data_IF_452730391509
#
_entry.id   IF_452730391509
#
_cell.length_a   1.000
_cell.length_b   1.000
_cell.length_c   1.000
_cell.angle_alpha   90.00
_cell.angle_beta   90.00
_cell.angle_gamma   90.00
#
_symmetry.space_group_name_H-M   'P 1'
#
loop_
_entity.id
_entity.type
_entity.pdbx_description
1 polymer ?
#
# COMPACT_ATOMS: atom_id res chain seq x y z
N UNK A 1 -33.34 -22.49 -17.78
CA UNK A 1 -32.68 -21.38 -17.32
C UNK A 1 -31.37 -22.22 -17.42
N UNK A 2 -30.90 -21.88 -17.89
CA UNK A 2 -29.40 -22.32 -18.61
C UNK A 2 -28.60 -21.15 -17.60
N UNK A 3 -27.96 -21.81 -16.87
CA UNK A 3 -26.90 -21.09 -15.64
C UNK A 3 -25.46 -21.14 -16.84
N UNK A 4 -24.79 -19.56 -17.08
CA UNK A 4 -23.96 -18.98 -17.74
C UNK A 4 -22.78 -19.72 -17.22
N UNK A 5 -22.01 -20.17 -17.70
CA UNK A 5 -20.45 -20.80 -16.94
C UNK A 5 -19.86 -19.88 -16.31
N UNK A 6 -19.42 -20.18 -14.93
CA UNK A 6 -18.83 -19.24 -14.20
C UNK A 6 -17.41 -19.07 -14.94
N UNK A 7 -16.75 -17.84 -15.29
CA UNK A 7 -15.64 -17.66 -15.73
C UNK A 7 -14.80 -18.40 -14.93
N UNK A 8 -13.83 -19.08 -15.40
CA UNK A 8 -12.43 -19.46 -14.41
C UNK A 8 -12.18 -18.42 -13.76
N UNK A 9 -11.76 -18.63 -12.77
CA UNK A 9 -11.20 -17.54 -11.05
C UNK A 9 -9.96 -17.35 -12.16
N UNK A 10 -9.72 -15.92 -12.31
CA UNK A 10 -8.50 -15.28 -12.94
C UNK A 10 -7.38 -16.11 -12.05
N UNK A 11 -6.09 -16.25 -12.75
CA UNK A 11 -5.45 -17.07 -11.76
C UNK A 11 -4.15 -15.86 -11.38
N UNK A 12 -4.53 -15.55 -10.23
CA UNK A 12 -3.86 -14.23 -9.60
C UNK A 12 -2.17 -14.81 -9.43
N UNK A 13 -1.36 -13.78 -10.01
CA UNK A 13 0.16 -14.16 -9.31
C UNK A 13 0.56 -13.19 -8.60
N UNK A 14 2.13 -14.22 -7.98
CA UNK A 14 2.46 -12.75 -6.77
C UNK A 14 3.77 -12.22 -7.65
N UNK A 15 3.83 -10.77 -7.04
CA UNK A 15 5.29 -10.10 -7.58
C UNK A 15 6.48 -9.16 -6.74
N UNK A 16 7.17 -9.74 -6.15
CA UNK A 16 8.17 -9.18 -5.52
C UNK A 16 8.75 -8.41 -5.44
N UNK A 17 8.74 -7.09 -5.80
CA UNK A 17 10.09 -6.17 -5.94
C UNK A 17 10.90 -5.49 -4.77
N UNK A 18 12.30 -5.46 -4.86
CA UNK A 18 12.98 -4.56 -3.66
C UNK A 18 12.99 -3.74 -4.39
N UNK A 19 12.62 -2.36 -3.67
CA UNK A 19 12.56 -1.08 -3.89
C UNK A 19 13.95 -0.33 -3.39
N UNK A 20 14.49 1.00 -3.48
CA UNK A 20 15.83 1.20 -3.22
C UNK A 20 15.38 2.71 -3.61
N UNK A 21 15.47 3.33 -2.35
CA UNK A 21 15.32 5.19 -2.78
C UNK A 21 16.37 6.03 -3.28
N UNK A 22 16.49 6.77 -4.46
CA UNK A 22 17.52 7.42 -5.10
C UNK A 22 17.49 8.61 -4.69
N UNK A 23 16.66 9.18 -3.96
CA UNK A 23 16.39 11.13 -3.66
C UNK A 23 15.36 11.23 -2.52
N UNK A 24 15.62 11.95 -1.66
CA UNK A 24 14.11 12.68 -0.99
C UNK A 24 13.08 11.95 -1.47
N UNK A 25 11.96 11.80 -0.44
CA UNK A 25 10.67 11.57 -1.07
C UNK A 25 9.33 12.80 -0.25
N UNK A 26 8.60 13.60 -0.77
CA UNK A 26 7.84 14.53 -0.43
C UNK A 26 6.28 14.18 -0.27
N UNK A 27 6.31 12.61 -0.33
CA UNK A 27 4.75 12.36 -0.20
C UNK A 27 5.48 10.89 0.29
N UNK A 28 5.19 10.37 1.51
CA UNK A 28 5.11 9.10 1.91
C UNK A 28 4.62 7.98 1.21
N UNK A 29 5.51 7.35 0.59
CA UNK A 29 5.30 6.01 -0.11
C UNK A 29 4.29 5.20 0.30
N UNK A 30 3.23 4.85 -0.47
CA UNK A 30 2.05 3.69 -0.20
C UNK A 30 1.63 3.14 -1.17
N UNK A 31 0.96 1.87 -0.81
CA UNK A 31 0.85 1.12 -2.47
C UNK A 31 -0.21 1.62 -3.05
N UNK A 32 -1.90 2.62 -2.54
CA UNK A 32 -2.88 3.05 -3.24
C UNK A 32 -2.31 3.92 -4.16
N UNK A 33 -1.11 4.82 -3.82
CA UNK A 33 -0.81 6.37 -3.96
C UNK A 33 -0.14 6.05 -5.54
N UNK A 34 0.59 4.82 -5.06
CA UNK A 34 2.09 4.07 -6.47
C UNK A 34 0.82 3.29 -7.22
N UNK A 35 -0.30 2.81 -7.32
CA UNK A 35 -1.22 2.34 -7.75
C UNK A 35 -2.05 3.01 -8.56
N UNK A 36 -2.65 4.41 -8.02
CA UNK A 36 -2.59 5.79 -8.71
C UNK A 36 -1.94 5.97 -9.84
N UNK A 37 -0.63 6.37 -9.24
CA UNK A 37 0.41 6.72 -10.46
C UNK A 37 0.36 5.41 -11.43
N UNK A 38 0.23 4.37 -10.92
CA UNK A 38 0.63 3.38 -12.13
C UNK A 38 -0.63 3.36 -13.30
N UNK A 39 -1.65 3.54 -12.99
CA UNK A 39 -2.92 4.08 -13.89
C UNK A 39 -2.55 5.15 -14.52
N UNK A 40 -1.83 6.50 -14.15
CA UNK A 40 -1.79 7.69 -15.03
C UNK A 40 -0.58 6.94 -15.79
N UNK A 41 0.70 6.48 -15.34
CA UNK A 41 1.41 5.80 -16.08
C UNK A 41 0.77 5.18 -17.94
N UNK A 42 0.03 4.34 -16.99
CA UNK A 42 -0.72 3.16 -18.30
C UNK A 42 -1.91 4.04 -18.95
N UNK A 43 -2.49 4.68 -18.72
CA UNK A 43 -3.35 5.82 -19.62
C UNK A 43 -2.44 6.57 -20.59
N UNK A 44 -1.04 7.38 -19.93
CA UNK A 44 -0.32 7.89 -21.01
C UNK A 44 0.21 6.70 -22.12
N UNK A 45 0.77 5.83 -21.68
CA UNK A 45 1.66 4.51 -22.52
C UNK A 45 0.65 4.01 -23.25
N UNK A 46 -0.55 3.16 -22.72
CA UNK A 46 -1.56 2.64 -23.35
C UNK A 46 -3.23 3.08 -24.06
N UNK A 47 -3.37 4.66 -23.56
CA UNK A 47 -4.15 5.28 -24.18
C UNK A 47 -5.55 5.27 -22.94
N UNK A 48 -6.37 6.22 -23.27
CA UNK A 48 -7.65 5.74 -22.14
C UNK A 48 -8.40 4.77 -22.41
N UNK A 49 -8.28 4.06 -23.35
CA UNK A 49 -9.01 2.67 -23.97
C UNK A 49 -8.38 1.45 -23.33
N UNK A 50 -6.90 1.42 -23.68
CA UNK A 50 -5.98 0.46 -22.61
C UNK A 50 -6.25 0.40 -21.23
N UNK A 51 -6.44 1.97 -20.86
CA UNK A 51 -6.48 1.43 -19.01
C UNK A 51 -8.10 1.30 -18.62
N UNK A 52 -8.85 1.22 -19.80
CA UNK A 52 -10.23 1.06 -19.07
C UNK A 52 -10.77 -0.44 -19.40
N UNK A 53 -9.78 -0.86 -20.18
CA UNK A 53 -9.78 -2.26 -20.27
C UNK A 53 -8.80 -3.61 -19.46
N UNK A 54 -8.16 -2.64 -18.94
CA UNK A 54 -7.01 -3.11 -17.38
C UNK A 54 -8.21 -3.18 -16.67
N UNK A 55 -9.18 -1.85 -16.20
CA UNK A 55 -10.11 -1.79 -15.14
C UNK A 55 -11.16 -1.91 -15.15
N UNK A 56 -11.80 -2.67 -16.41
CA UNK A 56 -12.93 -3.83 -16.39
C UNK A 56 -13.24 -4.61 -15.58
N UNK A 57 -14.55 -4.64 -14.98
CA UNK A 57 -14.64 -5.24 -13.25
C UNK A 57 -13.63 -5.05 -12.19
N UNK A 58 -13.15 -3.87 -12.10
CA UNK A 58 -12.48 -3.32 -10.51
C UNK A 58 -13.27 -3.43 -9.87
N UNK A 59 -14.44 -2.93 -10.12
CA UNK A 59 -15.41 -2.80 -8.88
C UNK A 59 -16.00 -4.16 -8.44
N UNK A 60 -15.83 -5.61 -9.07
CA UNK A 60 -16.59 -6.22 -9.29
C UNK A 60 -15.42 -7.26 -8.86
N UNK A 61 -14.43 -6.99 -8.18
CA UNK A 61 -13.72 -8.09 -6.94
C UNK A 61 -12.45 -8.46 -8.45
N UNK A 62 -12.13 -7.64 -9.21
CA UNK A 62 -11.11 -8.24 -10.64
C UNK A 62 -10.57 -7.13 -10.46
N UNK A 63 -9.63 -6.90 -9.68
CA UNK A 63 -8.44 -5.23 -9.74
C UNK A 63 -7.19 -6.36 -10.90
N UNK A 64 -7.08 -5.77 -11.67
CA UNK A 64 -5.58 -6.03 -12.76
C UNK A 64 -4.31 -5.83 -11.67
N UNK A 65 -4.07 -5.52 -11.15
CA UNK A 65 -3.31 -5.25 -9.86
C UNK A 65 -3.60 -4.78 -8.82
N UNK A 66 -3.22 -5.01 -7.62
CA UNK A 66 -3.18 -4.99 -6.43
C UNK A 66 -1.94 -4.60 -5.76
N UNK A 67 -1.25 -3.59 -5.12
CA UNK A 67 -0.14 -3.13 -4.46
C UNK A 67 -0.01 -2.53 -3.15
N UNK A 68 0.81 -3.48 -2.10
CA UNK A 68 1.32 -3.01 -1.38
C UNK A 68 1.71 -1.68 -0.68
N UNK A 69 1.48 -1.50 0.34
CA UNK A 69 2.74 -0.80 0.97
C UNK A 69 4.13 -1.12 1.01
N UNK A 70 4.89 -0.65 1.21
CA UNK A 70 6.10 -0.82 1.49
C UNK A 70 6.61 -1.72 3.00
N UNK A 71 7.23 -2.48 2.74
CA UNK A 71 7.84 -3.47 4.22
C UNK A 71 8.86 -3.47 4.06
N UNK A 72 9.62 -3.20 5.45
CA UNK A 72 11.22 -3.44 5.37
C UNK A 72 11.84 -4.88 4.91
N UNK A 73 12.96 -4.80 4.13
CA UNK A 73 13.12 -5.74 3.27
C UNK A 73 13.45 -6.97 3.93
N UNK A 74 12.65 -8.13 3.23
CA UNK A 74 12.70 -9.28 4.18
C UNK A 74 11.84 -9.50 5.32
N UNK A 75 10.85 -8.81 5.52
CA UNK A 75 10.18 -8.93 6.85
C UNK A 75 8.79 -8.25 6.47
N UNK A 76 7.43 -8.47 7.35
CA UNK A 76 6.40 -7.88 7.47
C UNK A 76 5.99 -7.12 8.12
N UNK A 77 4.72 -6.35 8.38
CA UNK A 77 4.28 -5.74 9.48
C UNK A 77 4.17 -6.10 10.38
N UNK A 78 4.35 -5.37 11.95
CA UNK A 78 3.54 -5.87 12.92
C UNK A 78 2.03 -5.97 12.85
N UNK A 79 1.22 -7.00 13.21
CA UNK A 79 -0.22 -6.64 12.77
C UNK A 79 -0.89 -5.73 13.81
N UNK A 80 -1.90 -5.41 13.80
CA UNK A 80 -2.52 -4.26 14.82
C UNK A 80 -3.52 -4.89 15.57
N UNK A 81 -3.23 -5.74 16.17
CA UNK A 81 -3.32 -6.44 17.16
C UNK A 81 -3.10 -6.89 18.58
N UNK A 82 -4.14 -6.42 19.62
CA UNK A 82 -3.40 -6.23 20.97
C UNK A 82 -2.64 -7.40 21.14
N UNK A 83 -1.24 -6.71 22.55
CA UNK A 83 -0.49 -7.48 22.36
C UNK A 83 -0.83 -9.04 23.02
N UNK A 84 -1.07 -8.98 23.87
CA UNK A 84 -1.45 -10.11 23.97
C UNK A 84 -1.87 -11.52 23.81
N UNK A 85 -2.79 -11.23 22.31
CA UNK A 85 -2.52 -11.80 21.19
C UNK A 85 -1.60 -12.43 20.00
N UNK A 86 -0.45 -11.17 20.35
CA UNK A 86 0.98 -11.71 19.86
C UNK A 86 1.95 -12.12 20.74
N UNK A 87 1.45 -13.00 22.09
CA UNK A 87 1.82 -13.60 22.90
C UNK A 87 2.91 -12.91 24.08
N UNK A 88 2.65 -11.44 24.14
CA UNK A 88 3.49 -10.83 25.05
C UNK A 88 2.68 -10.99 26.58
N UNK A 89 3.91 -11.11 27.26
CA UNK A 89 3.27 -11.06 28.93
C UNK A 89 3.36 -9.80 28.77
N UNK A 90 2.50 -9.37 30.60
CA UNK A 90 2.19 -7.94 31.10
C UNK A 90 3.76 -7.21 31.01
N UNK A 91 3.71 -6.17 30.87
CA UNK A 91 4.79 -5.41 30.79
C UNK A 91 4.51 -3.91 31.78
N UNK A 92 6.03 -3.22 32.19
CA UNK A 92 5.69 -2.30 32.47
C UNK A 92 5.87 -1.22 31.59
N UNK A 93 5.75 0.17 32.12
CA UNK A 93 5.93 1.49 30.60
C UNK A 93 7.11 1.37 29.56
N UNK A 94 7.86 1.17 30.71
CA UNK A 94 9.38 1.20 29.68
C UNK A 94 10.00 -0.14 29.13
N UNK A 95 9.19 -1.28 29.26
CA UNK A 95 8.67 -2.77 28.32
C UNK A 95 8.05 -2.57 27.17
N UNK A 96 7.08 -1.69 27.43
CA UNK A 96 6.10 -1.25 26.43
C UNK A 96 6.28 -0.47 25.77
N UNK A 97 7.27 0.57 25.90
CA UNK A 97 8.19 1.24 24.92
C UNK A 97 8.76 0.99 24.38
N UNK A 98 9.81 0.16 24.41
CA UNK A 98 10.53 -1.06 23.69
C UNK A 98 9.61 -1.65 22.62
N UNK A 99 8.51 -2.04 23.53
CA UNK A 99 7.76 -3.61 22.11
C UNK A 99 7.23 -2.45 21.44
N UNK A 100 6.72 -1.12 21.26
CA UNK A 100 6.11 -0.09 19.98
C UNK A 100 7.49 0.08 19.08
N UNK A 101 8.55 -0.25 19.15
CA UNK A 101 9.94 0.05 18.18
C UNK A 101 9.94 -1.59 17.19
N UNK A 102 9.50 -2.24 17.96
CA UNK A 102 9.44 -3.51 17.32
C UNK A 102 8.18 -3.95 16.33
N UNK A 103 8.01 -3.58 15.28
CA UNK A 103 7.47 -3.05 13.77
C UNK A 103 7.26 -4.17 12.85
N UNK A 104 8.36 -4.98 12.93
CA UNK A 104 9.04 -5.82 11.69
C UNK A 104 8.95 -7.51 12.00
N UNK A 105 8.17 -8.07 11.80
CA UNK A 105 8.50 -9.70 11.34
C UNK A 105 9.11 -10.36 10.52
N UNK A 106 10.28 -11.07 10.83
CA UNK A 106 11.14 -11.77 9.71
C UNK A 106 10.67 -12.68 9.06
N UNK A 107 10.73 -12.79 7.57
CA UNK A 107 9.60 -13.74 6.44
C UNK A 107 9.93 -15.02 6.80
N UNK A 108 10.84 -15.46 7.82
CA UNK A 108 11.07 -16.79 8.63
C UNK A 108 10.19 -17.17 9.81
N UNK A 109 9.86 -16.22 10.33
CA UNK A 109 8.45 -16.62 11.46
C UNK A 109 7.10 -16.80 10.48
N UNK A 110 7.01 -16.17 9.50
CA UNK A 110 5.65 -15.77 8.74
C UNK A 110 4.67 -17.18 9.23
N UNK A 111 5.63 -18.44 8.48
CA UNK A 111 4.58 -19.61 9.40
C UNK A 111 4.31 -20.18 10.62
N UNK A 112 4.61 -19.07 11.64
CA UNK A 112 4.39 -19.90 12.98
C UNK A 112 3.19 -18.88 13.31
N UNK A 113 2.29 -19.41 14.45
CA UNK A 113 1.13 -18.39 14.69
C UNK A 113 0.84 -17.46 15.20
N UNK A 114 -0.02 -16.72 14.92
CA UNK A 114 0.59 -15.07 15.09
C UNK A 114 0.58 -14.71 16.96
N UNK A 115 0.23 -15.98 18.12
CA UNK A 115 0.85 -16.11 19.21
C UNK A 115 2.00 -16.11 20.02
N UNK A 116 2.85 -16.86 18.98
CA UNK A 116 4.66 -16.75 18.56
C UNK A 116 5.30 -15.35 18.40
N UNK A 117 4.41 -14.33 17.38
CA UNK A 117 5.17 -13.53 16.87
C UNK A 117 6.37 -12.69 17.59
N UNK A 118 5.29 -12.17 18.62
CA UNK A 118 5.98 -11.25 19.61
C UNK A 118 7.34 -11.53 20.07
N UNK A 119 7.52 -12.79 20.20
CA UNK A 119 8.90 -13.52 21.02
C UNK A 119 9.75 -13.17 19.13
N UNK A 120 9.78 -12.46 18.12
CA UNK A 120 9.85 -12.83 16.87
C UNK A 120 10.25 -11.20 16.30
N UNK A 121 9.25 -10.65 16.51
CA UNK A 121 9.15 -9.14 15.98
C UNK A 121 10.51 -8.15 16.62
N UNK A 122 11.00 -7.32 15.63
CA UNK A 122 11.91 -6.80 15.67
C UNK A 122 11.98 -5.10 15.22
N UNK A 123 12.99 -4.54 16.01
CA UNK A 123 12.91 -3.24 15.05
C UNK A 123 13.74 -3.20 14.12
N UNK A 124 13.00 -1.45 13.23
CA UNK A 124 14.26 -1.67 12.09
C UNK A 124 15.35 -1.41 12.19
N UNK A 125 16.31 -1.95 11.30
CA UNK A 125 18.09 -1.11 11.76
C UNK A 125 17.83 0.05 11.34
N UNK A 126 19.13 0.26 12.21
CA UNK A 126 19.46 1.79 12.51
C UNK A 126 19.66 2.37 11.07
N UNK A 127 19.88 1.31 10.05
CA UNK A 127 20.20 2.02 8.95
C UNK A 127 18.55 2.04 7.90
N UNK A 128 17.68 1.74 7.99
CA UNK A 128 16.39 2.24 8.14
C UNK A 128 15.60 3.29 8.32
N UNK A 129 16.94 4.25 9.36
CA UNK A 129 16.32 5.19 10.20
C UNK A 129 16.00 6.19 8.60
N UNK A 130 14.60 6.83 8.74
CA UNK A 130 14.17 8.38 7.89
C UNK A 130 14.39 9.29 8.37
N UNK A 131 14.95 10.28 7.75
CA UNK A 131 14.84 11.86 8.60
C UNK A 131 13.66 12.59 8.13
N UNK A 132 12.61 13.27 8.51
CA UNK A 132 11.50 14.10 7.77
C UNK A 132 12.89 15.64 8.50
N UNK A 133 12.56 16.54 7.07
CA UNK A 133 13.03 17.73 7.16
C UNK A 133 12.11 18.49 7.05
N UNK A 134 12.09 20.16 6.72
CA UNK A 134 11.56 20.74 5.96
C UNK A 134 12.38 21.70 5.30
N UNK A 135 12.35 21.31 4.12
CA UNK A 135 13.65 22.25 2.87
C UNK A 135 12.35 23.53 2.72
N UNK A 136 12.61 24.18 3.01
CA UNK A 136 12.12 26.29 2.86
C UNK A 136 12.57 26.24 1.28
N UNK A 137 11.61 26.93 0.81
CA UNK A 137 11.79 27.28 -0.73
C UNK A 137 10.88 28.48 -0.96
N UNK A 138 11.28 29.79 -1.55
CA UNK A 138 10.78 30.66 -2.46
C UNK A 138 10.12 30.98 -3.51
N UNK A 139 9.42 31.50 -3.75
CA UNK A 139 8.68 31.81 -4.97
C UNK A 139 8.52 33.46 -5.36
N UNK A 140 9.36 33.48 -6.64
CA UNK A 140 10.04 34.89 -6.69
C UNK A 140 8.85 35.06 -7.97
N UNK A 141 8.28 36.79 -7.44
CA UNK A 141 7.40 36.93 -8.69
C UNK A 141 8.47 37.72 -9.74
N UNK A 142 8.37 37.39 -10.81
CA UNK A 142 8.78 37.17 -12.26
C UNK A 142 8.70 38.83 -12.82
N UNK A 143 7.80 39.61 -12.43
CA UNK A 143 8.09 40.94 -12.57
C UNK A 143 8.34 42.30 -11.46
N UNK A 144 8.58 41.73 -10.32
CA UNK A 144 9.28 42.47 -9.31
C UNK A 144 10.36 41.91 -9.03
N UNK A 145 11.01 41.05 -9.55
CA UNK A 145 12.09 40.15 -8.82
C UNK A 145 12.15 40.02 -7.24
N UNK A 146 11.00 40.39 -6.64
CA UNK A 146 11.23 40.61 -5.05
C UNK A 146 10.41 39.15 -4.45
N UNK A 147 10.62 38.47 -3.26
CA UNK A 147 10.20 37.12 -2.65
C UNK A 147 9.35 38.04 -1.74
N UNK A 148 8.09 37.49 -1.22
CA UNK A 148 7.10 38.02 -0.17
C UNK A 148 5.91 38.95 -0.69
N UNK A 149 5.56 39.78 -0.04
CA UNK A 149 4.79 40.83 -0.65
C UNK A 149 3.23 40.64 -0.27
N UNK A 150 3.10 39.86 -0.66
CA UNK A 150 1.95 39.01 -0.79
C UNK A 150 1.86 37.28 -0.54
N UNK A 151 0.76 36.78 -0.20
CA UNK A 151 0.92 35.37 0.21
C UNK A 151 0.63 34.19 -1.43
N UNK A 152 0.74 34.79 -2.35
CA UNK A 152 1.54 34.48 -3.53
C UNK A 152 2.89 33.65 -3.45
N UNK A 153 3.70 34.81 -2.77
CA UNK A 153 5.30 34.79 -3.26
C UNK A 153 5.71 34.86 -1.50
N UNK A 154 4.93 34.03 -0.18
CA UNK A 154 5.45 33.67 0.68
C UNK A 154 6.44 32.52 0.63
N UNK A 155 7.49 32.17 1.42
CA UNK A 155 8.50 31.24 1.85
C UNK A 155 7.68 29.98 2.60
N UNK A 156 7.77 29.01 1.49
CA UNK A 156 6.76 28.03 1.89
C UNK A 156 7.50 26.87 2.24
N UNK A 157 7.10 25.64 3.55
CA UNK A 157 7.95 25.02 3.93
C UNK A 157 7.54 23.66 2.81
N UNK A 158 8.28 22.73 2.24
CA UNK A 158 7.69 20.99 1.88
C UNK A 158 8.53 20.33 2.80
N UNK A 159 8.05 19.35 3.60
CA UNK A 159 8.27 18.24 4.56
C UNK A 159 9.18 17.36 3.25
N UNK A 160 9.26 16.40 3.79
CA UNK A 160 10.92 15.62 2.69
C UNK A 160 11.30 14.36 4.03
N UNK A 161 10.80 12.90 3.38
CA UNK A 161 11.41 11.73 3.94
C UNK A 161 12.48 11.83 3.15
N UNK A 162 13.87 11.56 3.77
CA UNK A 162 15.17 10.72 3.45
C UNK A 162 15.81 9.80 3.96
N UNK A 163 16.42 9.04 3.41
CA UNK A 163 16.69 7.23 3.52
C UNK A 163 17.74 7.17 3.79
N UNK A 164 18.58 6.53 4.33
CA UNK A 164 19.89 5.76 4.62
C UNK A 164 20.56 5.13 2.91
N UNK A 165 21.46 4.91 2.81
CA UNK A 165 22.02 4.32 1.55
C UNK A 165 21.44 3.21 1.32
N UNK A 166 21.40 2.21 2.60
CA UNK A 166 21.20 0.99 2.75
C UNK A 166 19.34 0.83 2.68
N UNK A 167 18.88 1.79 2.75
CA UNK A 167 17.68 1.27 2.82
C UNK A 167 17.17 0.54 1.98
N UNK A 168 16.17 -0.89 2.23
CA UNK A 168 15.73 -1.21 0.97
C UNK A 168 14.14 -1.51 1.65
N UNK A 169 13.11 -1.79 0.89
CA UNK A 169 11.98 -1.92 1.04
C UNK A 169 11.72 -2.66 0.03
N UNK A 170 10.65 -3.91 0.00
CA UNK A 170 9.75 -5.11 -0.70
C UNK A 170 8.09 -4.46 -0.76
N UNK A 171 8.15 -4.22 -1.52
CA UNK A 171 6.79 -4.37 -2.82
C UNK A 171 6.33 -5.57 -2.58
N UNK A 172 5.39 -6.27 -2.19
CA UNK A 172 4.26 -7.08 -2.78
C UNK A 172 3.09 -6.90 -4.02
N UNK A 173 3.09 -7.49 -4.87
CA UNK A 173 1.94 -6.94 -5.75
C UNK A 173 1.31 -8.21 -6.24
N UNK A 174 0.41 -8.58 -6.15
CA UNK A 174 -1.01 -9.33 -7.41
C UNK A 174 -0.94 -8.56 -8.44
N UNK A 175 -1.35 -9.66 -9.51
CA UNK A 175 -1.69 -8.99 -11.07
C UNK A 175 -2.44 -10.36 -11.58
N UNK A 176 -3.02 -10.10 -12.62
CA UNK A 176 -3.85 -11.00 -13.95
C UNK A 176 -3.31 -11.05 -14.98
N UNK A 177 -3.57 -12.06 -15.66
CA UNK A 177 -3.26 -12.24 -16.92
C UNK A 177 -2.96 -11.05 -18.42
N UNK A 178 -3.84 -9.77 -17.24
CA UNK A 178 -4.41 -8.65 -18.24
C UNK A 178 -3.39 -7.89 -18.52
N UNK A 179 -1.93 -8.15 -16.91
CA UNK A 179 -1.08 -7.07 -17.20
C UNK A 179 0.47 -7.89 -16.53
N UNK A 180 0.93 -8.50 -17.59
CA UNK A 180 2.47 -9.53 -17.11
C UNK A 180 3.01 -8.90 -16.03
N UNK A 181 3.84 -9.89 -15.61
CA UNK A 181 4.57 -9.36 -14.39
C UNK A 181 6.02 -8.36 -14.80
N UNK A 182 6.10 -8.97 -16.29
CA UNK A 182 7.00 -7.91 -16.59
C UNK A 182 6.69 -6.44 -17.38
N UNK A 183 5.79 -6.11 -17.87
CA UNK A 183 5.31 -5.04 -18.15
C UNK A 183 4.93 -3.68 -16.86
N UNK A 184 4.30 -4.72 -15.61
CA UNK A 184 4.28 -4.16 -14.46
C UNK A 184 5.16 -3.82 -13.83
N UNK A 185 6.60 -4.18 -13.83
CA UNK A 185 8.07 -4.01 -13.41
C UNK A 185 8.40 -2.99 -14.17
N UNK A 186 8.27 -2.88 -15.79
CA UNK A 186 9.03 -1.86 -16.32
C UNK A 186 7.32 -0.65 -16.13
N UNK A 187 6.71 -0.71 -15.89
CA UNK A 187 5.92 0.46 -15.67
C UNK A 187 5.98 0.84 -14.43
N UNK A 188 6.49 0.14 -13.48
CA UNK A 188 6.87 1.02 -12.12
C UNK A 188 8.09 1.21 -11.75
N UNK A 189 9.30 0.98 -12.22
CA UNK A 189 10.29 1.47 -12.71
C UNK A 189 10.21 2.59 -13.30
N UNK A 190 9.88 2.87 -14.79
CA UNK A 190 9.54 3.87 -15.10
C UNK A 190 8.71 5.13 -14.17
N UNK A 191 8.08 5.02 -13.23
CA UNK A 191 7.32 5.83 -12.16
C UNK A 191 8.95 5.91 -11.40
N UNK A 192 9.50 5.38 -11.00
CA UNK A 192 10.70 5.22 -10.20
C UNK A 192 11.86 6.69 -10.63
N UNK A 193 12.26 6.39 -12.03
CA UNK A 193 12.87 6.81 -12.68
C UNK A 193 12.34 8.82 -12.71
N UNK A 194 10.91 8.64 -12.92
CA UNK A 194 10.20 9.95 -13.37
C UNK A 194 9.89 10.39 -12.01
N UNK A 195 10.15 9.82 -10.63
CA UNK A 195 9.43 10.00 -9.40
C UNK A 195 8.10 10.07 -9.24
N UNK A 196 8.29 10.03 -7.67
CA UNK A 196 6.86 9.27 -7.08
C UNK A 196 6.70 10.72 -6.33
N UNK A 197 5.23 10.54 -6.28
CA UNK A 197 4.27 11.99 -5.35
C UNK A 197 4.79 13.54 -5.42
N UNK A 198 4.27 14.35 -4.77
CA UNK A 198 4.90 15.39 -4.66
C UNK A 198 6.20 15.92 -5.22
N UNK A 199 6.53 17.36 -5.72
CA UNK A 199 7.87 17.46 -6.27
C UNK A 199 8.55 15.98 -7.11
N UNK A 200 8.02 15.50 -7.45
CA UNK A 200 8.19 14.51 -8.84
C UNK A 200 9.19 15.44 -9.71
N UNK A 201 8.68 16.53 -10.15
CA UNK A 201 9.48 17.32 -11.27
C UNK A 201 10.82 17.85 -10.82
N UNK A 202 10.80 18.00 -9.84
CA UNK A 202 11.88 18.56 -9.01
C UNK A 202 13.20 17.83 -8.51
N UNK A 203 13.19 16.34 -8.98
CA UNK A 203 14.10 15.25 -8.71
C UNK A 203 13.54 14.60 -7.05
N UNK A 204 12.26 14.43 -6.84
CA UNK A 204 11.82 13.79 -5.42
C UNK A 204 11.36 12.57 -5.83
N UNK A 205 11.30 11.63 -5.30
CA UNK A 205 10.21 10.60 -5.35
C UNK A 205 10.79 9.58 -5.95
N UNK A 206 12.57 9.44 -6.30
CA UNK A 206 12.85 8.51 -7.35
C UNK A 206 13.47 7.05 -6.37
N UNK A 207 13.37 6.13 -7.60
CA UNK A 207 13.53 4.80 -6.91
C UNK A 207 13.95 3.84 -8.16
N UNK A 208 14.87 2.99 -7.42
CA UNK A 208 15.30 1.55 -8.33
C UNK A 208 14.33 0.91 -7.64
N UNK A 209 13.71 -0.69 -8.65
CA UNK A 209 13.76 -1.85 -8.40
C UNK A 209 14.10 -3.32 -9.59
N UNK A 210 14.09 -4.36 -8.29
CA UNK A 210 14.54 -4.99 -8.68
C UNK A 210 13.69 -6.33 -8.14
N UNK A 211 13.29 -7.42 -9.12
CA UNK A 211 12.50 -8.66 -8.68
C UNK A 211 12.97 -9.11 -7.89
N UNK A 212 12.86 -9.96 -6.92
CA UNK A 212 13.35 -10.67 -5.75
C UNK A 212 12.58 -12.30 -6.17
N UNK A 213 12.94 -13.18 -5.46
CA UNK A 213 11.88 -14.60 -5.41
C UNK A 213 11.22 -14.56 -4.52
N UNK A 214 9.66 -14.57 -4.78
CA UNK A 214 8.71 -14.86 -3.51
C UNK A 214 9.25 -15.75 -2.97
N UNK A 215 8.75 -15.43 -0.98
CA UNK A 215 9.34 -16.38 -0.24
C UNK A 215 8.06 -17.43 -0.46
N UNK A 216 7.92 -18.45 0.22
CA UNK A 216 6.90 -19.08 0.68
C UNK A 216 6.36 -18.48 1.15
N UNK A 217 4.95 -18.66 1.41
CA UNK A 217 3.89 -17.73 1.85
C UNK A 217 3.29 -19.02 2.23
N UNK A 218 2.74 -18.83 3.92
CA UNK A 218 1.71 -19.66 4.44
C UNK A 218 0.31 -19.98 3.41
N UNK A 219 -0.13 -21.17 3.37
CA UNK A 219 -1.32 -21.15 2.16
C UNK A 219 -2.56 -21.31 2.85
N UNK A 220 -3.51 -21.01 2.34
CA UNK A 220 -5.02 -20.76 3.74
C UNK A 220 -5.28 -22.10 3.72
N UNK A 221 -5.62 -22.97 4.80
CA UNK A 221 -6.32 -24.09 4.88
C UNK A 221 -7.34 -23.60 5.98
N UNK A 222 -7.82 -24.02 5.32
CA UNK A 222 -9.48 -23.85 6.42
C UNK A 222 -9.99 -22.62 6.24
N UNK A 223 -10.57 -21.47 7.07
CA UNK A 223 -10.68 -20.06 7.31
C UNK A 223 -9.73 -19.17 7.90
N UNK A 224 -8.88 -19.23 7.38
CA UNK A 224 -7.52 -18.29 8.34
C UNK A 224 -7.91 -17.03 8.29
N UNK A 225 -7.52 -16.32 9.12
CA UNK A 225 -7.35 -14.73 9.27
C UNK A 225 -6.45 -14.38 8.20
N UNK A 226 -7.23 -12.65 7.69
CA UNK A 226 -6.15 -11.91 6.44
C UNK A 226 -5.72 -10.69 7.17
N UNK A 227 -4.07 -11.09 7.12
CA UNK A 227 -2.92 -9.85 7.66
C UNK A 227 -3.34 -9.39 6.06
N UNK A 228 -3.36 -7.89 6.22
CA UNK A 228 -3.35 -7.09 5.18
C UNK A 228 -1.99 -6.57 4.69
N UNK A 229 -1.78 -5.74 3.65
CA UNK A 229 -0.24 -5.71 3.38
C UNK A 229 -0.14 -3.89 2.33
N UNK A 230 -1.53 -3.62 2.13
CA UNK A 230 -1.91 -2.41 1.86
C UNK A 230 -3.23 -2.15 2.93
N UNK A 231 -3.87 -0.42 2.69
CA UNK A 231 -4.72 0.22 3.13
C UNK A 231 -5.82 -0.42 2.23
N UNK A 232 -7.49 -0.78 3.05
CA UNK A 232 -8.15 -1.65 1.96
C UNK A 232 -9.01 -1.03 2.48
N UNK A 233 -10.43 -1.09 1.92
CA UNK A 233 -11.62 -1.04 2.42
C UNK A 233 -12.23 -2.11 2.43
N UNK A 234 -12.59 -2.62 3.42
CA UNK A 234 -13.50 -4.17 3.57
C UNK A 234 -14.78 -3.95 3.30
N UNK A 235 -15.22 -5.41 3.00
CA UNK A 235 -16.35 -5.24 2.60
C UNK A 235 -17.64 -5.38 3.94
N UNK A 236 -18.59 -4.88 3.69
CA UNK A 236 -19.49 -4.59 5.15
C UNK A 236 -19.91 -6.31 5.24
N UNK A 237 -20.13 -6.40 6.47
CA UNK A 237 -20.88 -7.96 6.66
C UNK A 237 -20.10 -8.99 6.32
N UNK A 238 -18.93 -9.04 5.63
CA UNK A 238 -18.04 -10.07 5.52
C UNK A 238 -17.24 -10.54 6.46
N UNK A 239 -17.10 -9.58 7.41
CA UNK A 239 -15.78 -10.09 8.14
C UNK A 239 -16.57 -9.62 9.93
N UNK A 240 -16.19 -10.96 10.81
CA UNK A 240 -16.47 -11.26 12.52
C UNK A 240 -15.72 -9.96 13.03
N UNK A 241 -16.82 -8.94 13.55
CA UNK A 241 -16.05 -7.90 13.96
C UNK A 241 -15.35 -8.12 15.24
N UNK A 242 -15.54 -8.90 16.10
CA UNK A 242 -14.55 -9.40 17.42
C UNK A 242 -13.45 -10.40 17.48
N UNK A 243 -13.14 -10.73 15.86
CA UNK A 243 -11.82 -11.36 15.37
C UNK A 243 -10.87 -10.26 14.18
N UNK A 244 -11.97 -9.40 13.66
CA UNK A 244 -10.90 -8.40 12.94
C UNK A 244 -10.61 -7.17 13.94
N UNK A 245 -9.20 -6.82 13.09
CA UNK A 245 -8.66 -5.89 14.24
C UNK A 245 -8.08 -5.02 13.03
N UNK A 246 -7.90 -3.70 13.05
CA UNK A 246 -7.56 -2.63 12.36
C UNK A 246 -7.78 -1.45 12.82
N UNK A 247 -6.71 -0.61 12.50
CA UNK A 247 -6.36 1.09 13.04
C UNK A 247 -7.17 1.45 11.41
N UNK A 248 -8.24 2.70 11.73
CA UNK A 248 -8.84 3.25 10.96
C UNK A 248 -7.66 4.36 10.05
N UNK A 249 -7.64 4.72 8.69
CA UNK A 249 -6.87 5.26 8.10
C UNK A 249 -7.49 6.27 7.33
N UNK A 250 -7.71 7.69 7.38
CA UNK A 250 -8.26 8.82 6.29
C UNK A 250 -7.33 9.47 5.51
N UNK A 251 -7.53 8.82 4.42
CA UNK A 251 -7.04 9.34 3.15
C UNK A 251 -7.14 10.55 2.27
N UNK A 252 -6.66 11.41 2.09
CA UNK A 252 -7.08 12.99 1.32
C UNK A 252 -5.81 12.37 0.30
N UNK A 253 -6.90 12.23 -0.93
CA UNK A 253 -6.08 12.14 -2.26
C UNK A 253 -6.10 12.92 -3.08
N UNK A 254 -5.22 13.64 -4.18
CA UNK A 254 -4.70 14.48 -4.87
C UNK A 254 -4.93 13.98 -6.43
N UNK A 255 -5.25 14.47 -7.32
CA UNK A 255 -4.95 13.68 -8.56
C UNK A 255 -3.43 14.45 -8.77
N UNK A 256 -2.91 13.58 -9.86
CA UNK A 256 -1.98 13.88 -10.88
C UNK A 256 -1.66 14.58 -11.82
N UNK A 257 -0.28 15.21 -12.90
CA UNK A 257 -0.36 15.51 -13.80
C UNK A 257 -1.04 16.99 -14.37
N UNK A 258 -1.83 17.32 -15.30
CA UNK A 258 -2.58 18.53 -15.86
C UNK A 258 -4.01 18.40 -14.35
N UNK A 259 -4.25 17.70 -14.38
CA UNK A 259 -5.34 17.80 -13.08
C UNK A 259 -5.10 18.94 -12.05
N UNK A 260 -3.73 18.66 -11.89
CA UNK A 260 -2.98 19.64 -10.69
C UNK A 260 -3.37 21.16 -10.55
N UNK A 261 -3.51 21.63 -12.07
CA UNK A 261 -3.55 22.83 -12.15
C UNK A 261 -5.33 23.41 -12.79
N UNK A 262 -6.07 22.13 -12.75
CA UNK A 262 -7.63 22.47 -13.02
C UNK A 262 -9.00 22.47 -12.12
N UNK A 263 -8.33 24.01 -11.61
CA UNK A 263 -9.57 23.77 -10.36
C UNK A 263 -9.12 23.40 -9.46
N UNK A 264 -10.42 22.30 -8.84
CA UNK A 264 -10.09 21.07 -8.01
C UNK A 264 -9.29 19.89 -7.78
N UNK A 265 -7.30 19.88 -7.17
CA UNK A 265 -6.85 18.55 -7.55
C UNK A 265 -7.26 17.63 -6.11
N UNK A 266 -7.91 17.71 -5.35
CA UNK A 266 -8.66 17.41 -4.49
C UNK A 266 -9.41 15.93 -4.37
N UNK A 267 -9.26 14.72 -4.00
CA UNK A 267 -10.40 14.04 -3.80
C UNK A 267 -11.01 13.89 -2.96
N UNK A 268 -12.64 13.85 -2.77
CA UNK A 268 -12.95 13.30 -1.53
C UNK A 268 -12.12 12.52 -0.64
N UNK A 269 -12.40 12.82 0.74
CA UNK A 269 -11.30 11.69 1.76
C UNK A 269 -12.62 9.91 1.67
N UNK A 270 -11.40 9.32 1.73
CA UNK A 270 -11.86 7.73 2.20
C UNK A 270 -11.27 7.02 3.37
N UNK A 271 -12.06 6.77 4.14
CA UNK A 271 -12.23 5.65 5.35
C UNK A 271 -11.86 4.81 5.19
N UNK A 272 -10.66 3.84 5.51
CA UNK A 272 -9.85 2.92 4.79
C UNK A 272 -9.43 1.83 6.53
N UNK A 273 -9.38 0.58 6.49
CA UNK A 273 -8.52 -0.10 7.05
C UNK A 273 -6.93 0.29 7.45
N UNK A 274 -5.86 0.42 7.76
CA UNK A 274 -4.39 0.89 7.69
C UNK A 274 -4.35 -0.76 7.29
N UNK A 275 -2.64 -0.51 6.40
CA UNK A 275 -1.92 -1.96 6.49
C UNK A 275 -1.92 -2.53 7.72
N UNK A 276 -1.58 -3.65 7.30
CA UNK A 276 -1.70 -4.79 8.97
C UNK A 276 -2.47 -4.95 9.63
N UNK A 277 -3.97 -4.44 8.71
CA UNK A 277 -5.37 -5.17 9.31
C UNK A 277 -4.86 -6.80 9.61
N UNK A 278 -5.52 -7.53 10.42
CA UNK A 278 -6.09 -8.66 10.51
C UNK A 278 -7.91 -9.07 10.50
N UNK A 279 -7.84 -9.24 9.35
CA UNK A 279 -9.48 -9.34 8.76
C UNK A 279 -9.97 -11.07 9.36
N UNK A 280 -10.71 -11.24 9.73
CA UNK A 280 -11.56 -12.61 9.90
C UNK A 280 -13.02 -12.81 9.19
N UNK A 281 -12.75 -13.93 7.92
CA UNK A 281 -13.72 -13.77 7.39
C UNK A 281 -15.14 -14.43 7.62
N UNK A 282 -15.89 -14.13 7.19
CA UNK A 282 -17.79 -15.14 7.91
C UNK A 282 -17.84 -16.36 7.15
N UNK A 283 -17.16 -15.94 5.61
CA UNK A 283 -17.13 -17.50 4.99
C UNK A 283 -15.73 -17.62 4.23
N UNK A 284 -15.24 -18.83 3.82
CA UNK A 284 -14.00 -19.27 3.68
C UNK A 284 -14.10 -18.49 2.25
N UNK A 285 -12.47 -17.84 2.29
CA UNK A 285 -12.35 -16.88 1.04
C UNK A 285 -10.91 -17.40 1.14
N UNK A 286 -10.26 -17.32 -0.58
CA UNK A 286 -9.06 -18.22 -1.21
C UNK A 286 -8.25 -17.32 -1.75
N UNK A 287 -9.13 -16.28 -2.02
CA UNK A 287 -8.76 -14.98 -2.55
C UNK A 287 -7.81 -14.54 -2.41
N UNK A 288 -6.09 -14.04 -2.88
CA UNK A 288 -4.82 -13.75 -2.55
C UNK A 288 -4.96 -11.94 -1.74
N UNK A 289 -6.13 -11.59 -1.62
CA UNK A 289 -6.50 -10.34 -1.45
C UNK A 289 -7.54 -9.74 -0.70
N UNK A 290 -8.30 -8.56 -0.51
CA UNK A 290 -9.44 -8.37 0.48
C UNK A 290 -9.39 -6.74 0.25
N UNK A 291 -11.00 -6.42 0.29
CA UNK A 291 -11.17 -4.66 0.59
C UNK A 291 -11.88 -5.20 -1.13
N UNK A 292 -12.30 -4.22 -1.63
CA UNK A 292 -13.10 -3.59 -2.62
C UNK A 292 -12.40 -2.25 -3.65
N UNK A 293 -12.83 -2.06 -4.99
CA UNK A 293 -12.10 -0.92 -5.79
C UNK A 293 -12.87 0.46 -5.17
N UNK A 294 -12.81 1.59 -5.09
CA UNK A 294 -13.16 2.74 -4.60
C UNK A 294 -13.42 3.61 -6.04
N UNK A 295 -14.31 4.81 -5.83
CA UNK A 295 -15.02 5.56 -7.20
C UNK A 295 -15.38 5.08 -8.21
N UNK A 296 -15.06 5.54 -9.54
CA UNK A 296 -15.67 5.13 -10.93
C UNK A 296 -16.80 5.69 -10.95
N UNK A 297 -17.39 6.93 -9.93
CA UNK A 297 -19.28 7.10 -9.76
C UNK A 297 -18.99 8.64 -9.43
N UNK A 298 -18.17 8.95 -9.92
CA UNK A 298 -18.06 10.78 -9.48
C UNK A 298 -18.22 10.66 -7.70
N UNK A 299 -18.39 10.08 -6.57
CA UNK A 299 -17.99 10.29 -5.15
C UNK A 299 -16.75 10.69 -5.18
N UNK A 300 -15.86 10.07 -5.42
CA UNK A 300 -14.64 10.11 -5.28
C UNK A 300 -13.65 11.36 -5.73
N UNK A 301 -14.20 11.85 -7.09
CA UNK A 301 -14.01 12.88 -7.29
C UNK A 301 -14.86 13.75 -8.40
N UNK A 302 -15.13 15.40 -8.42
CA UNK A 302 -15.71 15.54 -8.82
C UNK A 302 -15.24 16.21 -10.54
N UNK A 303 -14.21 16.41 -10.94
CA UNK A 303 -12.85 17.02 -11.23
C UNK A 303 -12.85 15.76 -12.91
N UNK A 304 -12.55 14.41 -12.20
CA UNK A 304 -12.95 12.97 -12.84
C UNK A 304 -13.62 12.10 -12.28
N UNK A 305 -14.64 11.92 -12.50
CA UNK A 305 -15.54 11.13 -12.28
C UNK A 305 -15.29 9.67 -12.37
N UNK A 306 -14.23 9.31 -13.47
CA UNK A 306 -14.39 7.53 -13.84
C UNK A 306 -12.90 7.57 -12.55
N UNK A 307 -12.86 8.73 -11.79
CA UNK A 307 -11.38 8.11 -10.80
C UNK A 307 -11.75 6.80 -9.85
N UNK A 308 -10.68 5.93 -9.96
CA UNK A 308 -10.71 4.69 -8.88
C UNK A 308 -9.72 5.13 -7.95
N UNK A 309 -9.92 4.24 -6.75
CA UNK A 309 -8.84 3.96 -5.67
C UNK A 309 -8.63 3.07 -5.58
N UNK A 310 -7.31 2.57 -5.32
CA UNK A 310 -6.77 0.83 -4.17
C UNK A 310 -7.48 0.86 -3.06
N UNK A 311 -8.94 0.48 -2.88
CA UNK A 311 -9.14 -0.15 -1.80
C UNK A 311 -8.89 -1.79 -1.37
N UNK A 312 -8.27 -2.02 -2.28
CA UNK A 312 -7.67 -3.76 -2.40
C UNK A 312 -6.48 -3.73 -1.55
N UNK A 313 -5.85 -4.73 -1.38
CA UNK A 313 -5.00 -4.89 -0.73
C UNK A 313 -4.57 -6.28 -0.70
N UNK A 314 -3.36 -6.51 -1.09
CA UNK A 314 -2.26 -8.29 -0.99
C UNK A 314 -2.72 -8.89 0.48
N UNK A 315 -3.05 -10.00 0.76
CA UNK A 315 -2.87 -10.60 1.94
C UNK A 315 -2.45 -11.82 2.05
N UNK A 316 -1.99 -11.87 3.38
CA UNK A 316 -1.11 -13.70 3.76
C UNK A 316 -2.07 -14.00 4.87
N UNK A 317 -2.62 -15.55 4.30
CA UNK A 317 -3.10 -15.86 5.89
C UNK A 317 -2.71 -16.28 6.83
N UNK A 318 -2.99 -15.65 7.94
CA UNK A 318 -2.35 -16.24 9.56
C UNK A 318 -3.49 -16.93 10.27
N UNK A 319 -3.21 -17.67 11.51
CA UNK A 319 -4.27 -17.92 12.71
C UNK A 319 -3.25 -17.38 13.78
N UNK A 320 -4.33 -17.57 14.44
CA UNK A 320 -3.72 -17.10 16.21
C UNK A 320 -3.14 -18.39 17.28
N UNK A 321 -3.72 -19.75 16.80
CA UNK A 321 -2.82 -20.78 17.29
C UNK A 321 -2.34 -21.75 16.74
N UNK A 322 -1.40 -22.46 17.35
CA UNK A 322 -1.03 -23.63 16.77
C UNK A 322 -2.19 -24.86 15.84
N UNK A 323 -2.18 -24.97 15.00
CA UNK A 323 -2.92 -26.83 14.51
C UNK A 323 -3.05 -27.33 16.15
N UNK A 324 -4.35 -27.90 15.70
CA UNK A 324 -5.01 -28.94 16.81
C UNK A 324 -3.69 -30.01 16.25
N UNK A 325 -3.09 -30.92 16.79
CA UNK A 325 -2.61 -31.84 16.66
C UNK A 325 -3.65 -33.15 16.33
N UNK A 326 -4.37 -33.93 15.08
CA UNK A 326 -4.81 -34.74 15.08
C UNK A 326 -4.90 -35.71 16.10
N UNK A 327 -5.49 -36.05 17.51
CA UNK A 327 -5.76 -37.01 18.17
C UNK A 327 -5.73 -38.71 17.62
#
# INVERSE_FOLDING_TARGET
>A
MMSSPVAPAAAWQWLRLRLRPDSAFATALRGDTLFGQLCWYLRESLGEAGLNALLAGYHDQRPFAVISDPMLADHLPRPHLPEHRLGFAAADARARKQRKQQCWLPLEAVHRPLVDWGAHLTAAPEHHRHLSDVQMHNSINRQTLITGGDDAFAPFGSEQHWFGVDTAWDLYLLHDERLSAAQLTDALRAIGLLGYGKDASIGKGRFHLTPQPMPALPTPDGNPLRLTLAPCAPQQGHWHNADSFFSPLVRFGRHGAALVVQGHPFKNPLLLADSAAVLAPVTPDNRPFVGQGLGGNGRLSSALPQTVHQGYAPVIPVRFHHKAQPQ
#
